data_IF_738647944255
#
_entry.id   IF_738647944255
#
_cell.length_a   1.000
_cell.length_b   1.000
_cell.length_c   1.000
_cell.angle_alpha   90.00
_cell.angle_beta   90.00
_cell.angle_gamma   90.00
#
_symmetry.space_group_name_H-M   'P 1'
#
loop_
_entity.id
_entity.type
_entity.pdbx_description
1 polymer ?
#
# COMPACT_ATOMS: atom_id res chain seq x y z
N UNK A 1 -23.68 15.69 -3.67
CA UNK A 1 -24.09 14.64 -2.70
C UNK A 1 -25.40 14.23 -3.43
N UNK A 2 -26.38 15.18 -3.64
CA UNK A 2 -27.49 15.47 -3.58
C UNK A 2 -28.02 14.53 -4.75
N UNK A 3 -27.24 14.44 -5.72
CA UNK A 3 -27.53 13.64 -7.25
C UNK A 3 -27.51 12.26 -6.91
N UNK A 4 -26.87 11.61 -5.72
CA UNK A 4 -26.63 10.58 -5.06
C UNK A 4 -27.66 9.97 -4.30
N UNK A 5 -28.42 10.77 -3.74
CA UNK A 5 -29.47 10.96 -2.68
C UNK A 5 -31.16 10.64 -3.41
N UNK A 6 -30.97 11.90 -5.00
CA UNK A 6 -32.00 11.72 -4.50
C UNK A 6 -32.15 11.03 -6.40
N UNK A 7 -31.29 10.42 -6.24
CA UNK A 7 -30.69 9.71 -7.64
C UNK A 7 -31.19 10.02 -9.05
N UNK A 8 -31.24 11.47 -9.05
CA UNK A 8 -31.29 12.20 -10.15
C UNK A 8 -30.05 12.76 -10.74
N UNK A 9 -29.73 13.02 -11.82
CA UNK A 9 -29.05 13.95 -12.38
C UNK A 9 -29.33 14.92 -13.54
N UNK A 10 -28.89 16.15 -13.33
CA UNK A 10 -29.22 17.00 -14.37
C UNK A 10 -27.93 17.42 -15.54
N UNK A 11 -27.89 17.15 -16.64
CA UNK A 11 -26.94 17.71 -17.42
C UNK A 11 -27.55 19.43 -18.83
N UNK A 12 -27.48 20.11 -17.75
CA UNK A 12 -27.55 21.51 -18.27
C UNK A 12 -27.06 21.69 -19.73
N UNK A 13 -26.07 21.25 -19.94
CA UNK A 13 -25.65 21.58 -21.25
C UNK A 13 -26.16 21.13 -22.63
N UNK A 14 -26.83 19.66 -21.96
CA UNK A 14 -27.41 18.80 -23.10
C UNK A 14 -29.16 18.58 -22.72
N UNK A 15 -29.34 19.99 -21.99
CA UNK A 15 -31.04 19.79 -21.85
C UNK A 15 -31.39 18.61 -21.02
N UNK A 16 -30.78 17.37 -20.68
CA UNK A 16 -31.48 16.32 -20.44
C UNK A 16 -31.35 16.57 -18.57
N UNK A 17 -32.78 15.79 -18.31
CA UNK A 17 -32.38 15.27 -16.47
C UNK A 17 -32.66 13.31 -16.87
N UNK A 18 -31.45 13.00 -15.89
CA UNK A 18 -31.49 11.73 -15.83
C UNK A 18 -32.18 11.28 -14.60
N UNK A 19 -33.03 10.29 -14.08
CA UNK A 19 -33.40 10.08 -13.01
C UNK A 19 -33.50 8.38 -13.02
N UNK A 20 -33.66 7.29 -11.83
CA UNK A 20 -33.11 6.45 -12.06
C UNK A 20 -34.70 5.96 -11.29
N UNK A 21 -35.00 4.87 -12.23
CA UNK A 21 -35.94 3.96 -11.48
C UNK A 21 -35.41 3.10 -10.36
N UNK A 22 -36.92 2.37 -9.39
CA UNK A 22 -36.44 1.61 -8.02
C UNK A 22 -35.79 0.07 -8.85
N UNK A 23 -36.01 -0.19 -9.97
CA UNK A 23 -35.45 -1.55 -10.57
C UNK A 23 -34.31 -1.61 -11.17
N UNK A 24 -33.56 -0.11 -11.38
CA UNK A 24 -32.06 0.27 -11.74
C UNK A 24 -31.52 1.23 -11.09
N UNK A 25 -31.90 1.14 -9.89
CA UNK A 25 -30.96 1.58 -8.61
C UNK A 25 -29.83 1.22 -8.65
N UNK A 26 -28.53 2.28 -8.58
CA UNK A 26 -27.17 1.98 -8.98
C UNK A 26 -26.81 1.78 -7.23
N UNK A 27 -25.57 0.19 -7.24
CA UNK A 27 -24.87 0.32 -6.24
C UNK A 27 -23.74 0.84 -6.14
N UNK A 28 -24.01 2.07 -5.44
CA UNK A 28 -22.91 3.15 -5.39
C UNK A 28 -21.27 2.79 -4.11
N UNK A 29 -20.32 2.41 -4.53
CA UNK A 29 -19.04 2.08 -4.07
C UNK A 29 -18.20 3.25 -3.82
N UNK A 30 -17.47 3.77 -2.86
CA UNK A 30 -16.65 4.91 -2.56
C UNK A 30 -15.48 4.64 -1.74
N UNK A 31 -14.04 5.04 -2.60
CA UNK A 31 -13.40 4.37 -1.78
C UNK A 31 -12.30 5.42 -1.19
N UNK A 32 -11.92 5.94 0.16
CA UNK A 32 -11.24 6.83 0.30
C UNK A 32 -9.70 6.97 1.08
N UNK A 33 -8.37 6.80 1.22
CA UNK A 33 -7.78 7.37 1.46
C UNK A 33 -7.94 8.17 3.05
N UNK A 34 -7.08 7.58 4.04
CA UNK A 34 -7.64 8.11 5.64
C UNK A 34 -6.72 9.14 5.26
N UNK A 35 -5.88 10.18 4.65
CA UNK A 35 -4.95 11.56 4.63
C UNK A 35 -6.23 12.49 4.66
N UNK A 36 -7.41 12.24 4.43
CA UNK A 36 -8.18 13.48 4.52
C UNK A 36 -9.69 13.20 5.60
N UNK A 37 -9.89 13.70 6.34
CA UNK A 37 -11.53 13.51 7.25
C UNK A 37 -12.26 13.94 6.21
N UNK A 38 -13.76 12.80 6.23
CA UNK A 38 -14.79 13.09 5.36
C UNK A 38 -15.30 13.67 5.94
N UNK A 39 -16.40 14.64 5.57
CA UNK A 39 -16.87 15.45 6.57
C UNK A 39 -18.39 14.68 7.37
N UNK A 40 -18.55 15.08 8.16
CA UNK A 40 -19.84 14.01 9.12
C UNK A 40 -21.24 14.13 8.46
N UNK A 41 -21.25 14.99 7.37
CA UNK A 41 -22.78 14.72 6.66
C UNK A 41 -22.66 13.66 5.44
N UNK A 42 -21.42 13.59 4.71
CA UNK A 42 -21.17 12.53 4.33
C UNK A 42 -21.36 11.26 4.89
N UNK A 43 -20.92 11.19 6.08
CA UNK A 43 -20.47 9.43 6.92
C UNK A 43 -21.97 9.28 7.23
N UNK A 44 -22.59 10.55 7.45
CA UNK A 44 -24.13 10.06 8.09
C UNK A 44 -25.01 9.20 7.04
N UNK A 45 -25.07 9.36 5.22
CA UNK A 45 -25.46 9.46 4.30
C UNK A 45 -24.74 7.79 3.93
N UNK A 46 -23.42 7.02 4.33
CA UNK A 46 -23.07 5.71 3.50
C UNK A 46 -22.96 4.65 4.52
N UNK A 47 -23.01 3.56 4.52
CA UNK A 47 -22.54 2.28 5.33
C UNK A 47 -21.18 2.91 5.14
N UNK A 48 -20.75 2.79 6.36
CA UNK A 48 -18.99 2.69 6.70
C UNK A 48 -18.44 1.95 6.49
N UNK A 49 -17.13 1.22 5.98
CA UNK A 49 -16.28 0.12 5.71
C UNK A 49 -15.10 0.43 5.96
N UNK A 50 -14.28 0.29 7.04
CA UNK A 50 -12.67 0.10 7.67
C UNK A 50 -12.09 -0.82 6.76
N UNK A 51 -11.31 -0.47 5.77
CA UNK A 51 -10.60 -1.75 5.17
C UNK A 51 -9.47 -1.22 5.82
N UNK A 52 -8.46 -2.63 7.17
CA UNK A 52 -7.55 -2.67 7.45
C UNK A 52 -6.36 -2.93 6.48
N UNK A 53 -5.54 -2.33 7.01
CA UNK A 53 -3.88 -2.77 6.55
C UNK A 53 -4.11 -4.12 6.38
N UNK A 54 -3.69 -5.21 5.47
CA UNK A 54 -3.31 -6.95 5.05
C UNK A 54 -2.43 -7.36 6.02
N UNK A 55 -2.63 -8.61 7.00
CA UNK A 55 -2.12 -9.38 7.64
C UNK A 55 -0.68 -9.88 7.10
N UNK A 56 0.09 -10.17 8.03
CA UNK A 56 1.65 -10.33 7.34
C UNK A 56 1.04 -11.50 6.26
N UNK A 57 -0.02 -12.84 6.71
CA UNK A 57 -0.23 -13.83 5.91
C UNK A 57 -1.14 -13.16 4.36
N UNK A 58 -1.84 -12.36 4.65
CA UNK A 58 -2.68 -12.10 3.30
C UNK A 58 -1.51 -10.91 2.89
N UNK A 59 -0.41 -10.19 3.17
CA UNK A 59 0.85 -9.83 2.33
C UNK A 59 1.75 -11.47 1.57
N UNK A 60 1.86 -12.10 2.33
CA UNK A 60 2.40 -13.30 1.53
C UNK A 60 1.35 -13.64 0.47
N UNK A 61 0.36 -13.92 0.66
CA UNK A 61 -0.74 -14.46 -0.67
C UNK A 61 -0.57 -13.62 -1.56
N UNK A 62 -0.45 -12.29 -1.17
CA UNK A 62 -0.20 -10.97 -2.60
C UNK A 62 1.03 -11.44 -3.03
N UNK A 63 1.79 -11.03 -2.38
CA UNK A 63 2.90 -11.15 -2.76
C UNK A 63 3.56 -12.38 -3.95
N UNK A 64 3.02 -13.23 -3.59
CA UNK A 64 2.28 -14.66 -4.21
C UNK A 64 2.01 -14.51 -5.23
N UNK A 65 1.12 -14.15 -5.34
CA UNK A 65 0.30 -13.89 -6.38
C UNK A 65 0.54 -12.39 -7.80
N UNK A 66 1.31 -11.86 -7.12
CA UNK A 66 1.96 -10.64 -7.99
C UNK A 66 3.10 -10.79 -8.58
N UNK A 67 3.98 -11.66 -8.48
CA UNK A 67 5.87 -11.45 -8.41
C UNK A 67 6.05 -13.30 -8.55
N UNK A 68 6.48 -13.57 -10.03
CA UNK A 68 7.25 -14.54 -10.08
C UNK A 68 8.04 -15.05 -9.39
N UNK A 69 8.86 -16.23 -9.40
CA UNK A 69 10.06 -16.58 -8.84
C UNK A 69 10.50 -16.71 -7.59
N UNK A 70 9.81 -16.84 -7.06
CA UNK A 70 9.50 -16.86 -5.57
C UNK A 70 9.01 -18.17 -4.96
N UNK A 71 8.72 -18.93 -6.11
CA UNK A 71 7.56 -20.59 -5.63
C UNK A 71 8.94 -21.43 -4.97
N UNK A 72 10.00 -21.30 -5.03
CA UNK A 72 10.88 -22.57 -4.07
C UNK A 72 10.58 -22.02 -2.88
N UNK A 73 11.16 -22.90 -2.04
CA UNK A 73 11.72 -22.78 -0.82
C UNK A 73 12.46 -21.75 0.12
N UNK A 74 13.27 -21.58 -0.66
CA UNK A 74 14.35 -20.46 -0.86
C UNK A 74 13.33 -18.97 -1.12
N UNK A 75 12.95 -18.96 -2.06
CA UNK A 75 11.64 -17.69 -2.23
C UNK A 75 10.77 -17.67 -1.08
N UNK A 76 10.30 -18.27 -1.30
CA UNK A 76 9.70 -18.27 0.60
C UNK A 76 9.60 -17.58 1.78
N UNK A 77 11.29 -18.14 2.14
CA UNK A 77 11.68 -17.55 2.93
C UNK A 77 12.28 -16.07 2.70
N UNK A 78 12.33 -15.74 1.49
CA UNK A 78 13.26 -14.26 1.05
C UNK A 78 11.75 -13.65 1.44
N UNK A 79 10.27 -14.23 0.77
CA UNK A 79 9.25 -13.02 0.88
C UNK A 79 9.18 -13.30 2.20
N UNK A 80 9.49 -14.01 3.12
CA UNK A 80 8.99 -13.64 4.71
C UNK A 80 9.65 -12.58 5.58
N UNK A 81 10.92 -12.70 4.76
CA UNK A 81 11.96 -11.58 5.28
C UNK A 81 11.63 -10.17 4.88
N UNK A 82 11.46 -10.05 3.68
CA UNK A 82 10.88 -8.76 3.45
C UNK A 82 9.63 -8.28 3.86
N UNK A 83 8.68 -9.18 4.20
CA UNK A 83 7.37 -9.01 5.03
C UNK A 83 7.75 -8.72 6.29
N UNK A 84 8.60 -8.84 7.18
CA UNK A 84 8.89 -8.48 8.08
C UNK A 84 9.94 -7.24 8.39
N UNK A 85 10.79 -7.39 7.54
CA UNK A 85 11.62 -5.67 7.43
C UNK A 85 10.55 -4.83 6.84
N UNK A 86 9.43 -4.90 5.88
CA UNK A 86 8.70 -3.70 5.87
C UNK A 86 7.22 -3.69 7.17
N UNK A 87 7.21 -4.92 7.78
CA UNK A 87 6.74 -4.51 9.26
C UNK A 87 7.08 -3.70 10.13
N UNK A 88 8.56 -4.02 10.32
CA UNK A 88 9.57 -3.11 10.98
C UNK A 88 9.70 -1.65 10.89
N UNK A 89 9.91 -1.31 9.40
CA UNK A 89 9.83 -0.63 8.55
C UNK A 89 8.14 0.53 8.75
N UNK A 90 6.97 -0.02 9.48
CA UNK A 90 5.69 0.38 9.47
C UNK A 90 5.36 0.51 11.08
N UNK A 91 6.45 -0.04 11.61
CA UNK A 91 6.06 -0.04 13.14
C UNK A 91 6.58 1.65 13.81
N UNK A 92 5.75 2.28 14.17
CA UNK A 92 5.92 3.49 14.67
C UNK A 92 6.82 3.92 15.94
N UNK A 93 7.36 2.94 16.96
CA UNK A 93 8.66 2.31 17.21
C UNK A 93 9.76 2.38 17.13
N UNK A 94 9.43 1.63 16.11
CA UNK A 94 11.27 1.42 15.09
C UNK A 94 11.73 2.70 14.18
N UNK A 95 10.48 2.97 13.21
CA UNK A 95 10.89 4.25 12.29
C UNK A 95 9.81 5.13 12.44
N UNK A 96 10.09 6.41 12.89
CA UNK A 96 9.15 7.57 13.03
C UNK A 96 9.04 7.61 11.13
N UNK A 97 8.19 7.44 9.88
CA UNK A 97 7.72 7.99 9.03
C UNK A 97 6.65 8.78 8.83
N UNK A 98 6.84 9.76 8.14
CA UNK A 98 5.47 10.96 7.87
C UNK A 98 4.56 10.07 7.33
N UNK A 99 5.20 8.73 6.26
CA UNK A 99 3.98 8.59 5.20
C UNK A 99 4.63 7.29 5.31
N UNK A 100 3.26 6.08 5.72
CA UNK A 100 4.15 4.53 6.20
C UNK A 100 3.87 4.43 4.37
N UNK A 101 4.77 3.21 4.10
CA UNK A 101 4.22 2.72 2.79
C UNK A 101 3.05 2.01 2.46
N UNK A 102 2.27 1.44 1.15
CA UNK A 102 1.56 0.85 1.62
C UNK A 102 1.49 -0.27 1.07
N UNK A 103 0.68 -1.22 0.81
CA UNK A 103 0.73 -2.23 -0.30
C UNK A 103 1.55 -2.73 -2.10
N UNK A 104 1.27 -1.26 -2.22
CA UNK A 104 1.78 -1.48 -3.57
C UNK A 104 3.47 -0.95 -3.55
N UNK A 105 3.90 -0.07 -2.94
CA UNK A 105 5.55 0.10 -2.58
C UNK A 105 5.84 -1.61 -2.39
N UNK A 106 5.04 -1.92 -1.30
CA UNK A 106 5.67 -3.47 -0.82
C UNK A 106 5.74 -4.11 -2.32
N UNK A 107 4.97 -4.12 -2.90
CA UNK A 107 5.05 -5.58 -3.91
C UNK A 107 6.07 -4.47 -5.23
N UNK A 108 6.11 -3.08 -5.53
CA UNK A 108 7.41 -2.78 -6.09
C UNK A 108 8.85 -2.93 -5.74
N UNK A 109 8.85 -2.98 -3.94
CA UNK A 109 10.06 -2.70 -3.57
C UNK A 109 10.57 -4.83 -3.58
N UNK A 110 9.71 -5.16 -3.27
CA UNK A 110 9.66 -6.52 -3.79
C UNK A 110 10.32 -7.41 -4.45
N UNK A 111 9.75 -6.70 -5.97
CA UNK A 111 10.32 -6.79 -7.43
C UNK A 111 11.60 -6.18 -7.75
N UNK A 112 11.62 -4.96 -7.01
CA UNK A 112 12.84 -4.23 -7.19
C UNK A 112 14.12 -5.10 -6.78
N UNK A 113 13.59 -5.48 -5.53
CA UNK A 113 15.15 -6.58 -4.87
C UNK A 113 15.60 -7.84 -5.06
N UNK A 114 14.89 -8.29 -6.01
CA UNK A 114 14.83 -9.12 -7.03
C UNK A 114 15.40 -9.34 -8.19
N UNK A 115 14.77 -7.92 -8.71
CA UNK A 115 15.43 -7.14 -10.31
C UNK A 115 17.40 -6.88 -9.67
N UNK A 116 17.23 -6.71 -8.82
CA UNK A 116 18.79 -6.18 -8.48
C UNK A 116 19.93 -7.70 -7.79
N UNK A 117 19.24 -8.36 -7.81
CA UNK A 117 19.81 -9.87 -7.48
C UNK A 117 19.99 -10.05 -5.82
N UNK A 118 19.19 -8.87 -4.60
CA UNK A 118 19.53 -8.75 -3.74
C UNK A 118 18.97 -9.70 -2.72
N UNK A 119 19.84 -10.59 -2.35
CA UNK A 119 19.39 -11.72 -1.16
C UNK A 119 18.49 -11.20 -0.04
N UNK A 120 17.49 -11.28 -0.38
CA UNK A 120 16.07 -10.52 0.88
C UNK A 120 16.27 -11.37 2.36
N UNK A 121 16.76 -12.93 2.08
CA UNK A 121 17.14 -13.53 3.60
C UNK A 121 18.17 -12.44 4.37
N UNK A 122 18.98 -12.22 4.02
CA UNK A 122 20.09 -11.23 4.86
C UNK A 122 18.59 -9.88 5.16
N UNK A 123 17.62 -9.59 5.22
CA UNK A 123 16.83 -8.60 5.80
C UNK A 123 16.53 -8.89 7.12
N UNK A 124 16.65 -9.77 7.85
CA UNK A 124 16.44 -9.96 8.97
C UNK A 124 17.89 -9.52 9.95
N UNK A 125 19.16 -9.32 9.67
CA UNK A 125 20.34 -9.46 10.13
C UNK A 125 21.34 -7.84 9.17
N UNK A 126 20.24 -6.63 9.48
CA UNK A 126 21.63 -6.00 8.58
C UNK A 126 22.61 -5.29 8.95
N UNK A 127 22.97 -5.87 10.26
CA UNK A 127 24.75 -5.54 10.84
C UNK A 127 25.80 -5.94 9.66
N UNK A 128 25.10 -7.64 9.40
CA UNK A 128 25.75 -8.56 8.70
C UNK A 128 25.93 -8.27 6.74
N UNK A 129 25.55 -7.05 6.79
CA UNK A 129 25.48 -7.15 5.21
C UNK A 129 26.51 -6.43 4.93
N UNK A 130 27.13 -6.65 3.24
CA UNK A 130 28.17 -5.63 2.75
C UNK A 130 28.12 -4.53 2.93
N UNK A 131 28.88 -3.98 2.58
CA UNK A 131 29.11 -2.04 2.12
C UNK A 131 28.12 -2.32 0.74
N UNK A 132 28.53 -3.01 -0.48
CA UNK A 132 27.68 -3.50 -1.51
C UNK A 132 26.43 -3.18 -1.55
N UNK A 133 25.79 -4.78 -0.23
CA UNK A 133 24.31 -5.45 -0.11
C UNK A 133 23.72 -3.88 0.62
N UNK A 134 24.02 -3.08 1.35
CA UNK A 134 23.98 -2.07 2.31
C UNK A 134 23.43 -0.57 1.19
N UNK A 135 24.45 -0.73 0.39
CA UNK A 135 24.34 0.67 -1.12
C UNK A 135 22.76 0.22 -1.71
N UNK A 136 23.03 -1.49 -2.16
CA UNK A 136 21.74 -1.53 -2.66
C UNK A 136 20.62 -1.33 -1.80
N UNK A 137 20.57 -2.15 -0.97
CA UNK A 137 19.35 -1.56 0.44
C UNK A 137 18.71 -0.55 0.35
N UNK A 138 19.93 0.54 0.29
CA UNK A 138 19.67 2.24 0.43
C UNK A 138 19.03 2.61 -0.69
N UNK A 139 19.73 2.60 -1.62
CA UNK A 139 18.49 2.82 -2.81
C UNK A 139 17.46 2.41 -3.35
N UNK A 140 17.20 0.88 -2.56
CA UNK A 140 15.39 -0.09 -2.89
C UNK A 140 14.55 1.04 -2.21
N UNK A 141 14.99 1.61 -1.02
CA UNK A 141 14.30 2.15 -0.08
C UNK A 141 13.05 3.88 -1.07
N UNK A 142 14.36 4.32 -1.89
CA UNK A 142 13.55 5.48 -2.73
C UNK A 142 12.04 4.68 -2.85
N UNK A 143 11.80 3.30 -3.47
CA UNK A 143 10.50 3.07 -3.78
C UNK A 143 9.68 3.10 -2.32
N UNK A 144 10.03 2.67 -1.23
CA UNK A 144 9.34 2.78 0.18
C UNK A 144 9.04 4.51 0.87
N UNK A 145 9.74 5.23 0.39
CA UNK A 145 10.02 6.46 0.88
C UNK A 145 9.00 7.63 -0.18
N UNK A 146 8.20 8.28 0.51
CA UNK A 146 7.52 9.35 -0.15
C UNK A 146 7.76 10.86 -0.27
N UNK A 147 9.14 11.41 0.79
CA UNK A 147 9.93 12.30 0.94
C UNK A 147 11.15 12.28 1.19
N UNK A 148 12.08 13.09 1.40
CA UNK A 148 13.41 13.14 1.61
C UNK A 148 13.37 12.81 3.02
N UNK A 149 12.42 12.90 3.87
CA UNK A 149 13.05 12.85 5.51
C UNK A 149 12.92 11.50 5.81
N UNK A 150 11.76 10.62 4.87
CA UNK A 150 11.44 9.05 5.08
C UNK A 150 12.81 8.51 4.81
N UNK A 151 13.09 8.75 3.41
CA UNK A 151 13.84 8.40 3.01
C UNK A 151 15.32 8.37 3.92
N UNK A 152 15.70 9.36 4.49
CA UNK A 152 17.36 9.47 5.49
C UNK A 152 16.52 8.75 6.70
N UNK A 153 15.27 8.36 7.16
CA UNK A 153 15.24 7.68 8.65
C UNK A 153 15.65 6.10 7.86
N UNK A 154 14.56 5.92 6.82
CA UNK A 154 14.78 4.59 6.72
C UNK A 154 16.50 4.40 6.22
N UNK A 155 17.31 4.67 5.35
CA UNK A 155 18.59 4.48 4.90
C UNK A 155 19.62 4.77 6.76
N UNK A 156 19.00 5.61 7.45
CA UNK A 156 19.46 5.16 8.49
C UNK A 156 19.16 3.64 9.79
N UNK A 157 18.80 2.65 9.08
CA UNK A 157 18.86 2.02 10.13
C UNK A 157 20.19 0.96 8.98
N UNK A 158 20.83 1.41 8.37
CA UNK A 158 22.02 0.58 7.66
C UNK A 158 23.35 1.17 8.42
#
# INVERSE_FOLDING_TARGET
>A
LAALEDLRFEAPEIGKSFETTADNRPIIIMTSNSEKTLPAAFLRRVAYFHIEFPSPADLLRILQQKLDGFDSESGKKQLDAIIGHFGMIRAKDKVKLKKNPATAELIQWAALLRKMGFDASKLGHLPGLSAEEKEQLSLSYSVLAKNKDDLKALQGLL
#
